data_IF_263066115092
#
_entry.id   IF_263066115092
#
_cell.length_a   1.000
_cell.length_b   1.000
_cell.length_c   1.000
_cell.angle_alpha   90.00
_cell.angle_beta   90.00
_cell.angle_gamma   90.00
#
_symmetry.space_group_name_H-M   'P 1'
#
loop_
_entity.id
_entity.type
_entity.pdbx_description
1 polymer ?
#
# COMPACT_ATOMS: atom_id res chain seq x y z
N UNK A 1 0.01 -12.14 -13.89
CA UNK A 1 0.81 -10.97 -13.70
C UNK A 1 0.53 -9.69 -14.99
N UNK A 2 1.20 -9.87 -16.00
CA UNK A 2 0.13 -8.79 -16.93
C UNK A 2 -0.52 -8.25 -17.43
N UNK A 3 -1.80 -8.72 -16.73
CA UNK A 3 -3.01 -8.28 -16.66
C UNK A 3 -2.94 -7.06 -15.52
N UNK A 4 -2.29 -7.86 -14.67
CA UNK A 4 -2.28 -7.18 -13.47
C UNK A 4 -1.61 -5.15 -13.82
N UNK A 5 -0.99 -5.64 -14.34
CA UNK A 5 0.73 -4.09 -14.84
C UNK A 5 -0.29 -3.92 -15.64
N UNK A 6 -0.64 -4.21 -16.79
CA UNK A 6 -1.86 -2.98 -17.21
C UNK A 6 -2.47 -2.83 -16.87
N UNK A 7 -3.15 -2.79 -15.67
CA UNK A 7 -4.33 -1.99 -15.03
C UNK A 7 -3.68 -0.82 -14.28
N UNK A 8 -2.03 -0.95 -13.73
CA UNK A 8 -1.54 0.10 -13.53
C UNK A 8 -1.60 1.38 -14.57
N UNK A 9 -2.26 2.62 -13.86
CA UNK A 9 -2.14 3.31 -14.74
C UNK A 9 -0.66 4.10 -14.98
N UNK A 10 -0.11 4.92 -16.57
CA UNK A 10 0.82 5.66 -16.79
C UNK A 10 1.21 7.27 -16.02
N UNK A 11 0.89 6.85 -14.61
CA UNK A 11 0.95 8.23 -13.85
C UNK A 11 2.52 7.97 -13.33
N UNK A 12 2.98 9.36 -12.86
CA UNK A 12 3.82 9.22 -12.10
C UNK A 12 4.70 8.85 -10.84
N UNK A 13 4.01 8.51 -10.14
CA UNK A 13 4.60 7.80 -8.93
C UNK A 13 3.76 6.44 -8.28
N UNK A 14 2.67 6.31 -8.85
CA UNK A 14 2.04 5.19 -8.31
C UNK A 14 1.16 4.15 -9.63
N UNK A 15 2.43 4.03 -9.90
CA UNK A 15 2.41 3.08 -11.69
C UNK A 15 2.51 1.79 -10.71
N UNK A 16 3.29 0.67 -11.97
CA UNK A 16 3.57 -0.89 -12.18
C UNK A 16 4.65 -0.91 -10.89
N UNK A 17 5.68 0.72 -11.64
CA UNK A 17 7.41 0.44 -10.69
C UNK A 17 6.98 0.78 -9.27
N UNK A 18 6.26 1.79 -8.83
CA UNK A 18 6.06 1.47 -7.49
C UNK A 18 5.30 0.22 -6.62
N UNK A 19 4.59 -0.15 -7.64
CA UNK A 19 4.23 -1.82 -6.87
C UNK A 19 5.33 -2.56 -7.11
N UNK A 20 6.23 -2.76 -8.36
CA UNK A 20 7.17 -3.64 -7.98
C UNK A 20 8.58 -3.24 -6.81
N UNK A 21 8.40 -1.74 -6.29
CA UNK A 21 9.58 -1.45 -5.65
C UNK A 21 9.01 -2.00 -3.97
N UNK A 22 7.93 -1.81 -3.44
CA UNK A 22 7.26 -2.19 -2.88
C UNK A 22 6.83 -3.90 -2.48
N UNK A 23 6.60 -4.56 -3.20
CA UNK A 23 6.52 -5.92 -3.47
C UNK A 23 8.02 -6.64 -3.27
N UNK A 24 8.91 -5.77 -3.93
CA UNK A 24 10.54 -6.55 -3.44
C UNK A 24 10.61 -6.18 -1.92
N UNK A 25 10.50 -4.87 -1.08
CA UNK A 25 10.55 -4.59 -0.12
C UNK A 25 10.18 -5.69 0.85
N UNK A 26 8.96 -5.68 0.65
CA UNK A 26 8.30 -6.62 1.89
C UNK A 26 8.96 -8.11 1.43
N UNK A 27 9.25 -8.50 0.30
CA UNK A 27 10.05 -9.64 0.08
C UNK A 27 10.81 -9.42 1.10
N UNK A 28 11.86 -8.45 1.02
CA UNK A 28 13.27 -8.13 1.76
C UNK A 28 12.74 -7.96 3.85
N UNK A 29 11.59 -8.07 4.29
CA UNK A 29 11.43 -7.42 5.02
C UNK A 29 10.57 -8.79 5.55
N UNK A 30 10.68 -10.03 5.11
CA UNK A 30 9.76 -11.13 5.25
C UNK A 30 10.66 -11.92 5.43
N UNK A 31 12.31 -11.70 5.15
CA UNK A 31 13.49 -12.18 5.79
C UNK A 31 14.52 -11.96 6.72
N UNK A 32 13.52 -10.96 7.47
CA UNK A 32 13.93 -10.35 8.59
C UNK A 32 14.44 -12.04 9.50
N UNK A 33 15.18 -12.05 10.32
CA UNK A 33 16.03 -13.21 11.30
C UNK A 33 15.56 -12.93 12.36
N UNK A 34 14.35 -11.48 12.99
CA UNK A 34 13.61 -12.09 13.90
C UNK A 34 12.40 -12.25 13.68
N UNK A 35 12.00 -12.41 12.26
CA UNK A 35 10.57 -13.19 11.65
C UNK A 35 10.59 -14.59 11.29
N UNK A 36 12.14 -14.96 11.42
CA UNK A 36 11.93 -16.10 11.29
C UNK A 36 10.80 -17.52 11.09
N UNK A 37 10.56 -17.71 10.30
CA UNK A 37 9.18 -18.77 10.49
C UNK A 37 8.35 -18.49 11.43
N UNK A 38 8.25 -17.28 11.61
CA UNK A 38 7.03 -16.42 11.91
C UNK A 38 5.57 -16.67 11.11
N UNK A 39 5.76 -16.58 9.76
CA UNK A 39 4.52 -16.52 9.06
C UNK A 39 4.46 -17.66 7.99
N UNK A 40 3.29 -17.88 7.60
CA UNK A 40 2.60 -19.31 7.33
C UNK A 40 2.99 -18.67 5.50
N UNK A 41 2.96 -20.06 4.85
CA UNK A 41 3.47 -19.85 3.49
C UNK A 41 2.21 -19.22 2.86
N UNK A 42 0.55 -19.01 3.20
CA UNK A 42 -0.32 -18.53 3.02
C UNK A 42 -0.29 -16.83 3.21
N UNK A 43 0.01 -16.56 4.73
CA UNK A 43 0.74 -15.12 4.80
C UNK A 43 1.50 -14.64 4.13
N UNK A 44 2.57 -15.19 3.74
CA UNK A 44 3.88 -14.88 2.71
C UNK A 44 3.39 -14.39 1.29
N UNK A 45 2.57 -15.15 0.96
CA UNK A 45 2.00 -15.63 -0.08
C UNK A 45 0.92 -14.00 -0.09
N UNK A 46 0.18 -13.90 0.47
CA UNK A 46 -0.90 -12.99 0.18
C UNK A 46 0.04 -11.65 0.99
N UNK A 47 1.29 -11.13 1.88
CA UNK A 47 1.67 -10.15 1.68
C UNK A 47 2.47 -9.64 0.91
N UNK A 48 2.43 -10.45 -0.45
CA UNK A 48 3.32 -10.56 -1.23
C UNK A 48 2.31 -10.21 -2.55
N UNK A 49 0.82 -10.69 -2.65
CA UNK A 49 -0.14 -10.62 -3.40
C UNK A 49 -0.81 -8.95 -3.07
N UNK A 50 -0.87 -9.14 -1.58
CA UNK A 50 -1.28 -7.28 -1.23
C UNK A 50 -0.44 -6.34 -1.50
N UNK A 51 0.59 -6.48 -1.69
CA UNK A 51 2.02 -5.29 -2.16
C UNK A 51 1.91 -5.33 -3.57
N UNK A 52 1.29 -6.32 -4.35
CA UNK A 52 1.32 -6.27 -5.47
C UNK A 52 0.27 -5.34 -6.57
N UNK A 53 -0.83 -5.41 -5.47
CA UNK A 53 -1.98 -5.18 -5.32
C UNK A 53 -2.70 -3.46 -5.40
N UNK A 54 -2.07 -3.24 -3.70
CA UNK A 54 -2.21 -2.14 -3.17
C UNK A 54 -2.75 -0.87 -3.92
N UNK A 55 -1.78 -0.25 -4.94
CA UNK A 55 -2.27 0.82 -5.64
C UNK A 55 -2.64 0.32 -7.49
N UNK A 56 -3.46 -1.04 -7.77
CA UNK A 56 -3.62 -1.13 -8.87
C UNK A 56 -5.18 -0.07 -9.31
N UNK A 57 -4.90 0.45 -10.71
CA UNK A 57 -5.97 1.31 -10.83
C UNK A 57 -5.52 2.81 -10.55
N UNK A 58 -4.60 3.17 -9.83
CA UNK A 58 -4.76 4.24 -9.29
C UNK A 58 -4.51 5.82 -10.31
N UNK A 59 -5.38 6.44 -9.77
CA UNK A 59 -5.67 8.28 -10.94
C UNK A 59 -4.56 9.01 -10.67
N UNK A 60 -3.56 8.84 -9.98
CA UNK A 60 -2.53 10.19 -9.51
C UNK A 60 -3.03 10.83 -8.91
N UNK A 61 -4.10 10.58 -7.66
CA UNK A 61 -4.80 11.82 -7.07
C UNK A 61 -5.12 11.26 -5.74
N UNK A 62 -5.27 12.19 -4.60
CA UNK A 62 -5.27 11.66 -3.41
C UNK A 62 -6.69 11.22 -3.34
N UNK A 63 -6.93 10.52 -1.86
CA UNK A 63 -8.45 10.49 -1.49
C UNK A 63 -9.50 11.41 -1.31
N UNK A 64 -8.52 12.31 -0.85
CA UNK A 64 -9.01 13.73 -0.62
C UNK A 64 -9.49 14.70 -1.28
N UNK A 65 -9.05 14.59 -3.06
CA UNK A 65 -9.18 15.07 -4.41
C UNK A 65 -10.26 14.43 -4.78
N UNK A 66 -10.53 13.32 -4.26
CA UNK A 66 -11.62 12.64 -5.12
C UNK A 66 -13.10 12.44 -4.24
N UNK A 67 -12.80 12.82 -3.34
CA UNK A 67 -13.63 12.81 -2.20
C UNK A 67 -14.52 14.99 -2.56
N UNK A 68 -13.28 15.67 -2.55
CA UNK A 68 -13.63 17.37 -2.92
C UNK A 68 -14.19 17.21 -4.31
N UNK A 69 -14.10 16.66 -5.28
CA UNK A 69 -14.13 16.74 -6.66
C UNK A 69 -15.76 15.44 -6.61
N UNK A 70 -16.44 15.28 -5.32
CA UNK A 70 -17.72 14.77 -6.18
C UNK A 70 -17.37 13.63 -6.77
N UNK A 71 -16.24 12.09 -6.87
CA UNK A 71 -16.01 11.07 -8.44
C UNK A 71 -16.71 10.15 -7.69
N UNK A 72 -17.23 9.53 -8.98
CA UNK A 72 -17.87 8.49 -8.16
C UNK A 72 -17.30 7.40 -7.77
N UNK A 73 -15.88 7.77 -7.38
CA UNK A 73 -15.47 6.44 -6.56
C UNK A 73 -15.89 6.49 -5.11
N UNK A 74 -15.34 8.03 -4.62
CA UNK A 74 -15.69 8.57 -3.61
C UNK A 74 -17.08 8.52 -2.88
N UNK A 75 -18.35 8.25 -3.91
CA UNK A 75 -19.74 8.33 -3.82
C UNK A 75 -19.84 6.60 -3.75
N UNK A 76 -19.67 6.29 -4.62
CA UNK A 76 -18.93 4.27 -4.17
C UNK A 76 -18.45 4.09 -2.63
N UNK A 77 -17.49 4.12 -2.59
CA UNK A 77 -16.95 4.01 -1.18
C UNK A 77 -17.23 4.73 0.01
N UNK A 78 -18.34 5.98 -0.03
CA UNK A 78 -18.94 6.57 0.86
C UNK A 78 -17.62 7.46 1.74
N UNK A 79 -17.24 8.09 0.85
CA UNK A 79 -15.66 8.61 1.48
C UNK A 79 -14.45 7.72 2.01
N UNK A 80 -14.73 6.73 2.46
CA UNK A 80 -13.74 5.68 3.39
C UNK A 80 -13.04 4.68 2.83
N UNK A 81 -11.74 5.20 2.73
CA UNK A 81 -10.43 4.46 1.88
C UNK A 81 -10.97 4.06 1.18
N UNK A 82 -11.38 5.59 -0.14
CA UNK A 82 -11.74 5.20 -1.69
C UNK A 82 -10.76 4.36 -2.24
N UNK A 83 -9.37 4.56 -2.56
CA UNK A 83 -8.58 4.33 -3.55
C UNK A 83 -8.30 2.42 -3.22
N UNK A 84 -8.06 2.12 -1.55
CA UNK A 84 -7.49 1.39 -1.03
C UNK A 84 -8.85 0.42 -1.71
N UNK A 85 -10.15 0.82 -1.32
CA UNK A 85 -10.61 -0.45 -1.93
C UNK A 85 -11.34 -0.70 -3.19
N UNK A 86 -10.85 0.47 -4.22
CA UNK A 86 -11.00 0.19 -6.02
C UNK A 86 -9.58 -0.42 -6.44
N UNK A 87 -8.35 -0.27 -5.53
CA UNK A 87 -7.48 -1.14 -5.70
C UNK A 87 -7.89 -2.46 -5.37
N UNK A 88 -8.58 -2.80 -4.17
CA UNK A 88 -8.86 -4.34 -3.57
C UNK A 88 -10.16 -4.96 -5.01
N UNK A 89 -11.22 -3.56 -5.47
CA UNK A 89 -12.30 -4.28 -5.94
C UNK A 89 -11.68 -4.99 -7.61
N UNK A 90 -10.34 -3.90 -7.86
CA UNK A 90 -10.11 -4.16 -9.40
C UNK A 90 -8.90 -5.58 -9.03
N UNK A 91 -8.44 -5.79 -8.45
CA UNK A 91 -7.72 -6.91 -8.43
C UNK A 91 -8.32 -8.41 -8.25
N UNK A 92 -9.14 -8.19 -7.22
CA UNK A 92 -10.06 -8.95 -7.12
C UNK A 92 -11.00 -9.76 -8.47
N UNK A 93 -11.38 -8.74 -9.28
CA UNK A 93 -11.74 -8.65 -10.50
C UNK A 93 -11.02 -9.43 -11.79
N UNK A 94 -9.65 -8.68 -11.35
CA UNK A 94 -8.62 -9.16 -12.20
C UNK A 94 -8.61 -10.90 -12.13
N UNK A 95 -8.87 -11.56 -11.35
CA UNK A 95 -8.78 -12.86 -10.76
C UNK A 95 -10.21 -13.75 -11.28
N UNK A 96 -10.85 -12.74 -12.13
CA UNK A 96 -12.19 -13.59 -12.53
C UNK A 96 -11.90 -13.64 -13.98
N UNK A 97 -10.77 -12.91 -14.44
CA UNK A 97 -10.78 -13.27 -15.79
C UNK A 97 -10.33 -14.76 -16.60
N UNK A 98 -10.17 -14.71 -17.59
CA UNK A 98 -9.97 -16.04 -18.28
C UNK A 98 -8.18 -16.20 -17.83
N UNK A 99 -7.64 -17.43 -17.53
CA UNK A 99 -6.51 -17.69 -17.05
C UNK A 99 -5.69 -16.93 -16.29
N UNK A 100 -6.25 -15.93 -15.60
CA UNK A 100 -5.70 -15.05 -14.35
C UNK A 100 -5.48 -16.10 -13.21
N UNK A 101 -6.77 -16.85 -12.78
CA UNK A 101 -7.04 -17.13 -11.30
C UNK A 101 -5.56 -17.89 -10.53
N UNK A 102 -4.69 -16.81 -10.91
CA UNK A 102 -3.63 -17.76 -9.77
C UNK A 102 -4.05 -18.90 -8.18
N UNK A 103 -5.05 -18.69 -7.80
CA UNK A 103 -5.41 -19.32 -6.52
C UNK A 103 -6.36 -20.64 -7.04
N UNK A 104 -6.25 -20.99 -7.63
CA UNK A 104 -6.88 -22.08 -8.53
C UNK A 104 -7.12 -22.82 -7.40
N UNK A 105 -5.95 -23.53 -6.99
CA UNK A 105 -5.80 -24.90 -6.30
C UNK A 105 -5.88 -24.84 -5.07
N UNK A 106 -5.95 -23.46 -4.44
CA UNK A 106 -6.13 -23.32 -2.97
C UNK A 106 -7.23 -23.62 -2.51
N UNK A 107 -7.45 -24.22 -1.55
CA UNK A 107 -8.71 -24.99 -0.91
C UNK A 107 -10.12 -23.90 -0.67
N UNK A 108 -11.19 -23.64 -0.67
CA UNK A 108 -11.87 -22.76 0.13
C UNK A 108 -11.76 -21.97 1.06
N UNK A 109 -11.45 -22.60 2.05
CA UNK A 109 -10.66 -22.03 3.19
C UNK A 109 -9.63 -20.92 3.27
N UNK A 110 -8.39 -21.39 2.61
CA UNK A 110 -7.63 -20.85 2.46
C UNK A 110 -7.59 -20.03 1.47
N UNK A 111 -8.77 -19.83 0.44
CA UNK A 111 -9.00 -18.77 -0.95
C UNK A 111 -10.07 -17.15 0.39
N UNK A 112 -10.60 -17.81 1.57
CA UNK A 112 -11.68 -17.37 2.18
C UNK A 112 -10.50 -16.48 2.92
N UNK A 113 -9.46 -17.10 3.90
CA UNK A 113 -8.13 -16.67 4.48
C UNK A 113 -7.72 -15.38 3.77
N UNK A 114 -7.18 -16.09 2.65
CA UNK A 114 -5.87 -15.19 1.73
C UNK A 114 -6.99 -13.46 1.59
N UNK A 115 -7.92 -13.92 1.04
CA UNK A 115 -8.82 -12.86 0.70
C UNK A 115 -9.22 -11.58 1.67
N UNK A 116 -9.04 -12.15 3.21
CA UNK A 116 -9.66 -11.22 4.46
C UNK A 116 -8.27 -10.76 4.92
N UNK A 117 -7.48 -11.57 4.97
CA UNK A 117 -5.81 -10.87 5.24
C UNK A 117 -5.85 -9.88 3.70
N UNK A 118 -5.70 -9.98 2.69
CA UNK A 118 -5.38 -9.24 1.95
C UNK A 118 -6.28 -8.01 2.23
N UNK A 119 -7.44 -7.92 2.38
CA UNK A 119 -8.12 -6.74 2.53
C UNK A 119 -7.53 -5.97 3.70
N UNK A 120 -7.59 -6.97 5.05
CA UNK A 120 -6.96 -6.18 5.99
C UNK A 120 -5.56 -5.40 6.08
N UNK A 121 -4.87 -6.24 4.93
CA UNK A 121 -3.69 -5.38 4.49
C UNK A 121 -3.85 -3.48 3.51
N UNK A 122 -4.37 -4.49 2.68
CA UNK A 122 -4.25 -3.02 2.10
C UNK A 122 -5.21 -1.88 2.16
N UNK A 123 -5.92 -2.12 3.06
CA UNK A 123 -7.20 -0.95 4.10
C UNK A 123 -5.88 0.15 4.59
N UNK A 124 -5.02 -0.87 5.30
CA UNK A 124 -3.82 -0.23 5.96
C UNK A 124 -2.77 1.12 5.41
N UNK A 125 -2.88 0.62 4.20
CA UNK A 125 -1.79 1.92 3.18
C UNK A 125 -2.43 2.52 3.08
N UNK A 126 -3.94 3.11 3.88
CA UNK A 126 -4.40 4.74 3.78
C UNK A 126 -3.90 5.10 4.47
N UNK A 127 -3.14 6.00 4.58
CA UNK A 127 -2.58 7.55 5.14
C UNK A 127 -3.49 7.77 6.76
N UNK A 128 -4.85 7.61 6.29
CA UNK A 128 -5.32 8.21 7.39
C UNK A 128 -5.49 7.29 8.64
N UNK A 129 -4.70 5.91 8.52
CA UNK A 129 -4.83 5.05 9.61
C UNK A 129 -3.23 4.97 9.96
N UNK A 130 -2.40 5.82 9.53
CA UNK A 130 -0.67 5.67 9.86
C UNK A 130 -0.71 5.84 11.51
N UNK A 131 -1.62 6.79 12.11
CA UNK A 131 -1.24 7.06 13.42
C UNK A 131 -1.71 5.84 14.80
N UNK A 132 -2.77 5.17 13.78
CA UNK A 132 -2.93 4.34 14.66
C UNK A 132 -2.42 2.92 14.50
N UNK A 133 -1.39 2.44 13.07
CA UNK A 133 -1.00 1.61 13.02
C UNK A 133 0.65 1.78 13.85
N UNK A 134 0.80 2.73 13.95
CA UNK A 134 1.87 3.12 14.51
C UNK A 134 1.98 2.79 16.29
N UNK A 135 0.95 3.37 16.76
CA UNK A 135 0.56 3.51 17.73
C UNK A 135 0.47 2.02 18.53
N UNK A 136 -0.70 0.70 17.63
CA UNK A 136 -0.08 -0.08 18.13
C UNK A 136 0.70 -1.02 17.92
N UNK A 137 1.71 -0.71 16.91
CA UNK A 137 2.99 -1.12 16.89
C UNK A 137 3.91 -0.95 18.03
N UNK A 138 3.85 -0.14 18.28
CA UNK A 138 4.94 0.44 19.34
C UNK A 138 4.11 0.24 20.82
N UNK A 139 2.48 -0.37 20.82
CA UNK A 139 2.28 -1.27 21.73
C UNK A 139 2.86 -2.89 21.99
N UNK A 140 3.20 -3.21 20.46
CA UNK A 140 3.79 -4.45 20.47
C UNK A 140 5.13 -4.61 21.05
N UNK A 141 5.71 -3.44 20.36
CA UNK A 141 7.30 -3.26 20.60
C UNK A 141 7.45 -3.58 22.25
N UNK A 142 6.67 -2.92 22.91
CA UNK A 142 6.75 -3.06 24.49
C UNK A 142 6.14 -4.09 25.18
N UNK A 143 5.30 -5.22 24.66
CA UNK A 143 4.95 -5.94 25.36
C UNK A 143 5.05 -7.42 24.76
N UNK A 144 5.97 -7.61 23.45
CA UNK A 144 6.22 -8.38 22.73
C UNK A 144 7.28 -9.18 23.59
N UNK A 145 7.57 -10.33 23.76
CA UNK A 145 9.12 -11.09 24.44
C UNK A 145 9.41 -11.28 23.17
N UNK A 146 10.82 -11.11 23.04
CA UNK A 146 11.81 -11.98 21.97
C UNK A 146 12.07 -13.27 22.78
N UNK A 147 11.91 -14.85 21.71
CA UNK A 147 12.29 -15.45 22.28
C UNK A 147 13.90 -16.04 22.97
N UNK A 148 13.95 -17.40 23.44
CA UNK A 148 15.76 -17.09 23.72
C UNK A 148 16.75 -17.35 22.32
N UNK A 149 15.86 -17.16 21.16
CA UNK A 149 16.75 -17.40 19.74
C UNK A 149 16.51 -16.00 19.22
N UNK A 150 16.16 -15.16 19.90
CA UNK A 150 16.02 -13.68 18.97
C UNK A 150 15.04 -13.08 18.42
N UNK A 151 13.87 -14.65 17.72
CA UNK A 151 13.07 -14.44 17.20
C UNK A 151 11.41 -14.35 18.05
N UNK A 152 10.49 -13.19 17.05
CA UNK A 152 9.27 -12.46 17.37
C UNK A 152 7.95 -13.68 17.99
N UNK A 153 7.49 -13.41 19.10
CA UNK A 153 6.93 -14.63 19.00
C UNK A 153 5.28 -14.22 18.86
N UNK A 154 4.22 -14.54 17.93
CA UNK A 154 2.99 -13.89 17.89
C UNK A 154 2.53 -14.85 17.34
N UNK A 155 1.24 -14.97 18.75
CA UNK A 155 0.33 -16.09 19.23
C UNK A 155 -1.01 -16.21 18.47
N UNK A 156 -1.20 -15.46 18.28
CA UNK A 156 -2.82 -15.46 17.39
C UNK A 156 -2.39 -14.39 16.29
N UNK A 157 -3.83 -14.73 15.51
CA UNK A 157 -4.33 -13.93 14.19
C UNK A 157 -4.01 -12.86 14.14
N UNK A 158 -4.13 -11.93 15.25
CA UNK A 158 -4.22 -10.62 15.33
C UNK A 158 -3.03 -9.56 15.34
N UNK A 159 -2.60 -10.43 16.03
CA UNK A 159 -0.76 -10.14 15.92
C UNK A 159 -0.12 -10.43 14.84
N UNK A 160 -0.08 -11.26 14.06
CA UNK A 160 0.40 -11.78 13.19
C UNK A 160 -0.37 -10.92 11.72
N UNK A 161 -1.01 -10.66 11.29
CA UNK A 161 -1.90 -9.45 10.62
C UNK A 161 -1.31 -8.06 10.95
N UNK A 162 -1.78 -7.63 11.85
CA UNK A 162 -0.98 -6.17 12.85
C UNK A 162 0.50 -6.23 11.85
N UNK A 163 1.23 -7.29 12.60
CA UNK A 163 3.31 -7.22 11.23
C UNK A 163 3.09 -6.76 10.52
N UNK A 164 2.03 -7.60 9.68
CA UNK A 164 1.70 -7.91 8.29
C UNK A 164 1.28 -6.37 7.37
N UNK A 165 0.33 -5.59 7.74
CA UNK A 165 -0.29 -4.38 7.82
C UNK A 165 0.98 -3.50 8.12
N UNK A 166 1.59 -3.21 9.05
CA UNK A 166 2.46 -2.30 9.49
C UNK A 166 4.06 -2.44 8.64
N UNK A 167 4.39 -3.88 8.05
CA UNK A 167 5.15 -4.59 7.11
C UNK A 167 5.03 -3.87 5.69
N UNK A 168 4.10 -4.18 5.04
CA UNK A 168 3.20 -3.62 3.63
C UNK A 168 3.39 -1.66 4.16
N UNK A 169 2.92 -1.43 4.97
CA UNK A 169 2.93 -0.04 5.47
C UNK A 169 4.56 1.11 5.22
N UNK A 170 5.31 0.00 5.59
CA UNK A 170 6.64 0.46 6.10
C UNK A 170 7.46 0.06 4.81
N UNK A 171 6.76 -0.82 4.07
CA UNK A 171 7.48 -1.04 2.81
C UNK A 171 7.19 -0.03 1.65
N UNK A 172 5.70 0.74 1.96
CA UNK A 172 4.99 1.85 0.66
C UNK A 172 5.80 2.91 1.50
N UNK A 173 6.27 3.16 2.26
CA UNK A 173 7.08 4.42 2.80
C UNK A 173 8.21 4.31 2.91
N UNK A 174 9.26 2.89 2.39
CA UNK A 174 10.07 3.56 2.35
C UNK A 174 11.27 3.99 1.27
N UNK A 175 11.14 4.59 0.56
CA UNK A 175 11.51 5.08 -0.28
C UNK A 175 12.74 5.96 0.27
N UNK A 176 12.36 7.19 1.30
CA UNK A 176 13.26 7.77 1.63
C UNK A 176 14.42 6.75 2.87
N UNK A 177 14.55 5.48 2.96
CA UNK A 177 15.22 4.50 3.54
C UNK A 177 16.40 3.83 1.94
N UNK A 178 15.65 4.32 1.10
CA UNK A 178 16.48 3.18 -0.25
C UNK A 178 18.20 4.35 -0.54
N UNK A 179 18.51 4.04 -1.19
CA UNK A 179 19.92 4.30 -1.44
C UNK A 179 19.62 5.91 -2.34
N UNK A 180 20.39 6.90 -1.95
CA UNK A 180 19.94 8.43 -2.29
C UNK A 180 19.49 8.52 -3.36
N UNK A 181 20.49 7.85 -4.68
CA UNK A 181 20.29 8.20 -5.95
C UNK A 181 18.54 7.48 -6.22
N UNK A 182 18.15 6.67 -5.43
CA UNK A 182 16.79 6.26 -6.07
C UNK A 182 15.75 6.66 -5.24
N UNK A 183 15.80 6.77 -3.65
CA UNK A 183 14.80 7.99 -3.13
C UNK A 183 14.44 9.22 -4.27
N UNK A 184 15.58 9.83 -4.30
CA UNK A 184 15.73 11.19 -5.00
C UNK A 184 14.56 11.20 -6.40
N UNK A 185 15.22 9.77 -7.21
CA UNK A 185 14.12 9.47 -8.15
C UNK A 185 12.61 9.65 -8.14
N UNK A 186 12.51 8.57 -6.99
CA UNK A 186 11.00 8.63 -6.27
C UNK A 186 10.50 9.62 -5.75
N UNK A 187 11.20 10.82 -5.02
CA UNK A 187 10.74 12.40 -4.50
C UNK A 187 10.32 12.89 -5.95
N UNK A 188 11.36 13.00 -6.98
CA UNK A 188 11.16 13.63 -8.16
C UNK A 188 9.23 13.12 -8.93
N UNK A 189 9.63 11.91 -8.79
CA UNK A 189 8.27 11.25 -9.51
C UNK A 189 6.96 11.44 -8.05
N UNK A 190 7.00 11.32 -7.11
CA UNK A 190 5.69 11.94 -6.19
C UNK A 190 5.19 13.31 -6.49
N UNK A 191 6.58 14.25 -6.49
CA UNK A 191 6.27 15.94 -6.43
C UNK A 191 5.75 16.08 -8.03
N UNK A 192 6.28 15.28 -8.97
CA UNK A 192 5.60 15.38 -10.16
C UNK A 192 4.07 15.23 -10.16
N UNK A 193 3.92 13.75 -9.10
CA UNK A 193 2.43 13.41 -9.39
C UNK A 193 1.61 14.45 -8.46
N UNK A 194 1.90 14.97 -7.42
CA UNK A 194 1.54 15.88 -6.90
C UNK A 194 0.88 17.22 -7.27
N UNK A 195 1.52 17.22 -8.37
CA UNK A 195 1.57 18.92 -9.24
C UNK A 195 0.91 18.66 -9.88
N UNK A 196 0.64 17.34 -10.62
CA UNK A 196 -0.74 17.22 -11.59
C UNK A 196 -2.08 17.29 -11.00
N UNK A 197 -2.03 16.76 -9.58
CA UNK A 197 -3.15 17.05 -8.94
C UNK A 197 -3.61 18.65 -9.04
N UNK A 198 -2.39 19.25 -8.27
CA UNK A 198 -2.74 20.35 -8.13
C UNK A 198 -3.27 21.30 -9.46
N UNK A 199 -2.24 21.24 -10.36
CA UNK A 199 -3.11 21.55 -12.04
C UNK A 199 -4.54 21.01 -12.13
N UNK A 200 -5.13 19.97 -11.45
CA UNK A 200 -6.36 19.61 -11.74
C UNK A 200 -7.32 20.49 -11.08
N UNK A 201 -6.82 20.14 -9.65
CA UNK A 201 -7.41 21.46 -8.54
C UNK A 201 -7.56 22.62 -9.32
N UNK A 202 -7.24 23.70 -9.53
CA UNK A 202 -6.80 24.77 -10.17
C UNK A 202 -7.86 24.98 -11.07
N UNK A 203 -7.67 23.64 -12.26
CA UNK A 203 -8.81 23.89 -13.62
C UNK A 203 -10.28 24.06 -12.80
N UNK A 204 -10.41 23.54 -11.99
CA UNK A 204 -11.49 22.81 -10.79
C UNK A 204 -11.96 24.25 -10.30
N UNK A 205 -11.17 25.05 -10.45
CA UNK A 205 -11.55 25.97 -9.47
C UNK A 205 -11.85 25.45 -7.88
N UNK A 206 -10.81 24.41 -6.97
CA UNK A 206 -10.61 23.69 -6.21
C UNK A 206 -9.76 24.59 -5.26
N UNK A 207 -9.75 24.74 -3.90
CA UNK A 207 -8.23 25.11 -3.36
C UNK A 207 -6.97 23.68 -3.65
N UNK A 208 -5.91 24.44 -3.94
CA UNK A 208 -5.11 23.44 -4.32
C UNK A 208 -4.52 22.93 -2.34
N UNK A 209 -4.30 21.49 -3.11
CA UNK A 209 -3.75 20.49 -1.67
C UNK A 209 -2.37 21.07 -1.02
N UNK A 210 -2.20 20.62 -0.23
CA UNK A 210 -1.22 20.99 0.17
C UNK A 210 -0.22 20.15 0.10
N UNK A 211 1.51 20.60 -1.02
CA UNK A 211 2.35 20.31 -1.49
C UNK A 211 2.23 20.33 -3.05
N UNK A 212 1.15 20.64 -3.43
CA UNK A 212 0.62 20.25 -4.46
C UNK A 212 0.42 21.38 -5.28
N UNK A 213 0.95 22.43 -4.77
CA UNK A 213 1.71 24.21 -5.65
C UNK A 213 2.61 24.11 -6.36
N UNK A 214 2.67 23.50 -7.89
CA UNK A 214 4.23 23.79 -8.33
C UNK A 214 4.87 24.93 -8.19
N UNK A 215 4.03 26.13 -8.09
CA UNK A 215 5.09 27.16 -7.67
C UNK A 215 5.14 27.74 -6.50
N UNK A 216 4.92 27.20 -5.74
CA UNK A 216 4.76 27.44 -4.03
C UNK A 216 5.37 26.62 -2.84
N UNK A 217 5.24 25.06 -3.44
CA UNK A 217 6.28 23.82 -3.31
C UNK A 217 7.57 24.67 -2.62
N UNK A 218 8.21 23.91 -1.63
CA UNK A 218 9.68 23.74 -1.15
C UNK A 218 10.18 22.05 -0.73
N UNK A 219 10.49 21.29 -2.15
CA UNK A 219 10.41 20.15 -1.87
C UNK A 219 11.30 19.27 -0.71
N UNK A 220 12.55 20.41 -0.45
CA UNK A 220 13.16 19.94 0.03
C UNK A 220 12.93 19.98 1.82
N UNK A 221 12.22 20.58 2.10
CA UNK A 221 11.29 21.11 3.39
C UNK A 221 10.32 20.03 3.94
N UNK A 222 9.56 19.75 2.58
CA UNK A 222 8.61 18.53 2.62
C UNK A 222 9.21 17.73 3.07
N UNK A 223 10.83 17.13 2.59
CA UNK A 223 10.91 15.69 2.84
C UNK A 223 11.74 15.45 4.39
N UNK A 224 12.32 16.80 4.79
CA UNK A 224 12.44 16.93 6.04
C UNK A 224 11.67 16.87 7.93
#
# INVERSE_FOLDING_TARGET
MMTLEEHYLNVPYHNSLHAADVVQSVHVLLLSPALDSVFTDLETLTALFAAAIHDVDHPGVTNQYLINSSSELALMYNDESVLENHSLAVAFKVLQLEETDIFVNLTKKQRQTLRKMTIDMVLATDMSKHMSLLADLKTMVETKKVAGSGVLLLDNYTERIQVLQNMLHCADLSNPTKRLDIYKRWCESVMEEFFQQGDKERSLGLDISPMCDRYNATIEKSQI
#
